data_IF_973465177355
#
_entry.id   IF_973465177355
#
_cell.length_a   1.000
_cell.length_b   1.000
_cell.length_c   1.000
_cell.angle_alpha   90.00
_cell.angle_beta   90.00
_cell.angle_gamma   90.00
#
_symmetry.space_group_name_H-M   'P 1'
#
loop_
_entity.id
_entity.type
_entity.pdbx_description
1 polymer ?
#
# COMPACT_ATOMS: atom_id res chain seq x y z
N UNK A 1 6.82 -61.73 30.97
CA UNK A 1 7.73 -60.67 31.75
C UNK A 1 7.78 -59.50 30.27
N UNK A 2 7.42 -58.03 30.92
CA UNK A 2 7.68 -57.13 30.13
C UNK A 2 9.01 -56.88 30.17
N UNK A 3 8.97 -56.28 29.15
CA UNK A 3 10.42 -55.14 29.06
C UNK A 3 10.13 -54.04 27.90
N UNK A 4 9.60 -52.99 27.83
CA UNK A 4 9.22 -51.73 27.10
C UNK A 4 10.44 -50.81 27.03
N UNK A 5 10.85 -50.53 25.54
CA UNK A 5 11.89 -49.95 25.31
C UNK A 5 11.34 -49.11 24.01
N UNK A 6 11.75 -48.26 23.62
CA UNK A 6 11.69 -46.77 23.96
C UNK A 6 11.30 -45.63 23.00
N UNK A 7 10.87 -44.62 23.60
CA UNK A 7 10.56 -43.59 22.28
C UNK A 7 11.76 -42.80 21.40
N UNK A 8 12.04 -43.05 20.58
CA UNK A 8 13.05 -41.84 19.74
C UNK A 8 12.46 -41.32 18.21
N UNK A 9 11.13 -40.93 18.28
CA UNK A 9 11.06 -39.92 16.90
C UNK A 9 12.32 -38.66 17.11
N UNK A 10 12.93 -38.90 15.88
CA UNK A 10 13.82 -37.80 15.75
C UNK A 10 13.02 -36.60 15.52
N UNK A 11 12.92 -35.52 15.69
CA UNK A 11 12.60 -34.23 15.60
C UNK A 11 13.91 -34.02 14.78
N UNK A 12 14.19 -34.00 13.14
CA UNK A 12 15.06 -33.29 12.45
C UNK A 12 14.32 -32.03 12.06
N UNK A 13 14.80 -31.05 12.68
CA UNK A 13 15.19 -29.50 12.48
C UNK A 13 14.66 -29.22 11.12
N UNK A 14 13.59 -28.80 11.15
CA UNK A 14 13.19 -28.35 9.53
C UNK A 14 13.50 -26.77 9.40
N UNK A 15 14.63 -26.13 10.70
CA UNK A 15 15.47 -24.82 10.36
C UNK A 15 16.00 -24.39 9.49
N UNK A 16 15.61 -24.63 8.16
CA UNK A 16 16.54 -24.07 7.11
C UNK A 16 16.31 -23.71 5.60
N UNK A 17 14.97 -22.59 5.83
CA UNK A 17 14.29 -22.04 4.83
C UNK A 17 14.31 -20.26 5.30
N UNK A 18 14.47 -20.10 6.47
CA UNK A 18 14.25 -18.61 6.87
C UNK A 18 15.67 -17.74 6.27
N UNK A 19 16.52 -17.88 6.30
CA UNK A 19 17.38 -17.20 5.65
C UNK A 19 17.36 -16.59 4.25
N UNK A 20 16.54 -16.60 3.34
CA UNK A 20 16.47 -16.62 1.99
C UNK A 20 15.36 -14.52 2.48
N UNK A 21 14.26 -15.16 2.89
CA UNK A 21 13.39 -14.07 3.02
C UNK A 21 13.35 -13.34 4.29
N UNK A 22 14.56 -13.27 5.31
CA UNK A 22 15.08 -12.22 5.29
C UNK A 22 15.37 -10.95 5.05
N UNK A 23 16.39 -11.57 4.02
CA UNK A 23 17.05 -9.94 2.97
C UNK A 23 16.25 -9.21 2.38
N UNK A 24 15.00 -10.00 1.76
CA UNK A 24 14.08 -9.53 1.19
C UNK A 24 13.22 -8.47 2.03
N UNK A 25 12.55 -8.96 3.17
CA UNK A 25 12.00 -8.50 4.60
C UNK A 25 12.93 -6.99 4.81
N UNK A 26 13.67 -7.46 5.03
CA UNK A 26 14.94 -5.96 5.68
C UNK A 26 14.82 -4.90 4.42
N UNK A 27 15.09 -5.22 3.45
CA UNK A 27 14.78 -4.68 2.20
C UNK A 27 13.71 -4.00 2.22
N UNK A 28 12.49 -4.29 2.42
CA UNK A 28 11.05 -4.16 2.47
C UNK A 28 11.18 -3.28 3.42
N UNK A 29 11.48 -3.27 4.43
CA UNK A 29 11.41 -2.16 5.45
C UNK A 29 12.44 -1.02 5.40
N UNK A 30 13.24 -1.34 5.26
CA UNK A 30 14.22 0.16 4.67
C UNK A 30 13.55 0.83 3.32
N UNK A 31 13.27 -0.04 2.50
CA UNK A 31 11.86 1.31 1.69
C UNK A 31 10.92 1.87 1.85
N UNK A 32 10.69 0.94 2.85
CA UNK A 32 9.02 1.45 3.34
C UNK A 32 9.35 2.36 4.47
N UNK A 33 10.26 2.81 5.15
CA UNK A 33 11.27 3.63 6.44
C UNK A 33 11.38 4.92 5.28
N UNK A 34 11.97 5.00 3.84
CA UNK A 34 12.08 6.31 3.54
C UNK A 34 10.93 7.05 2.73
N UNK A 35 9.68 5.90 2.79
CA UNK A 35 8.64 6.34 1.70
C UNK A 35 8.07 6.63 3.01
N UNK A 36 7.70 5.95 4.34
CA UNK A 36 6.92 6.35 5.37
C UNK A 36 6.20 7.72 5.06
N UNK A 37 6.84 8.81 5.31
CA UNK A 37 6.15 10.00 5.41
C UNK A 37 5.16 10.17 4.00
N UNK A 38 5.44 10.00 3.03
CA UNK A 38 4.74 10.66 2.28
C UNK A 38 3.66 9.43 2.08
N UNK A 39 3.52 7.83 2.55
CA UNK A 39 2.05 7.12 2.91
C UNK A 39 1.32 8.49 4.03
N UNK A 40 2.02 7.92 4.96
CA UNK A 40 1.44 9.09 6.22
C UNK A 40 0.44 10.36 5.76
N UNK A 41 1.22 10.91 4.75
CA UNK A 41 0.60 12.60 4.44
C UNK A 41 -0.46 11.97 3.07
N UNK A 42 -0.35 11.10 2.25
CA UNK A 42 -1.56 10.89 1.55
C UNK A 42 -3.07 10.19 2.56
N UNK A 43 -2.15 9.54 3.48
CA UNK A 43 -2.99 8.67 4.36
C UNK A 43 -3.67 10.10 5.58
N UNK A 44 -3.54 11.26 5.68
CA UNK A 44 -4.17 11.98 5.96
C UNK A 44 -4.81 13.08 5.13
N UNK A 45 -5.05 12.73 3.85
CA UNK A 45 -5.35 13.59 2.99
C UNK A 45 -4.75 14.52 2.16
N UNK A 46 -3.73 14.43 2.18
CA UNK A 46 -2.25 15.10 1.30
C UNK A 46 -1.98 14.59 -0.19
N UNK A 47 -2.66 14.89 -0.98
CA UNK A 47 -1.96 13.84 -2.39
C UNK A 47 -0.88 14.95 -2.97
N UNK A 48 -0.44 16.05 -2.33
CA UNK A 48 0.35 16.74 -3.08
C UNK A 48 1.61 15.90 -3.92
N UNK A 49 1.89 14.98 -3.02
CA UNK A 49 3.04 14.26 -3.14
C UNK A 49 2.80 12.61 -4.18
N UNK A 50 1.29 12.82 -4.90
CA UNK A 50 0.91 11.39 -4.93
C UNK A 50 1.98 11.00 -6.29
N UNK A 51 1.98 11.47 -7.23
CA UNK A 51 2.75 11.02 -8.00
C UNK A 51 4.45 10.10 -7.72
N UNK A 52 5.27 11.24 -6.51
CA UNK A 52 6.15 10.40 -6.18
C UNK A 52 5.76 9.12 -5.10
N UNK A 53 5.01 8.89 -4.60
CA UNK A 53 4.07 7.96 -3.59
C UNK A 53 3.71 6.84 -4.82
N UNK A 54 3.73 7.04 -6.11
CA UNK A 54 3.36 5.85 -6.96
C UNK A 54 4.86 5.16 -7.89
N UNK A 55 5.92 6.63 -7.76
CA UNK A 55 7.32 5.93 -7.96
C UNK A 55 7.35 4.91 -6.94
N UNK A 56 7.36 5.32 -5.74
CA UNK A 56 7.90 4.86 -4.54
C UNK A 56 6.69 3.23 -4.16
N UNK A 57 5.48 3.05 -4.76
CA UNK A 57 4.99 1.93 -4.86
C UNK A 57 5.32 1.16 -5.95
N UNK A 58 5.28 1.43 -6.58
CA UNK A 58 6.55 0.25 -7.24
C UNK A 58 7.54 -0.45 -7.39
N UNK A 59 8.60 0.83 -6.16
CA UNK A 59 9.78 0.16 -5.61
C UNK A 59 8.98 -0.88 -4.60
N UNK A 60 8.49 -0.83 -3.82
CA UNK A 60 7.74 -1.41 -2.83
C UNK A 60 7.46 -2.45 -3.38
N UNK A 61 6.23 -2.84 -4.02
CA UNK A 61 5.81 -4.03 -5.06
C UNK A 61 6.44 -5.10 -5.56
N UNK A 62 7.87 -4.80 -5.63
CA UNK A 62 8.53 -5.21 -5.99
C UNK A 62 9.63 -6.06 -5.36
N UNK A 63 9.75 -5.41 -4.29
CA UNK A 63 10.45 -5.56 -3.07
C UNK A 63 9.44 -6.62 -1.55
N UNK A 64 8.48 -6.42 -1.70
CA UNK A 64 6.90 -6.57 -0.95
C UNK A 64 7.19 -8.35 -0.51
N UNK A 65 7.32 -8.74 0.65
CA UNK A 65 7.61 -10.26 0.85
C UNK A 65 6.23 -10.71 0.66
N UNK A 66 6.02 -12.13 0.06
CA UNK A 66 4.99 -12.81 -0.45
C UNK A 66 3.20 -12.42 -0.17
N UNK A 67 3.71 -11.89 1.78
CA UNK A 67 2.45 -11.88 2.66
C UNK A 67 1.45 -10.94 2.35
N UNK A 68 2.20 -9.55 1.83
CA UNK A 68 1.36 -8.32 1.35
C UNK A 68 1.78 -7.79 -0.44
N UNK A 69 2.10 -9.06 -0.81
CA UNK A 69 2.45 -8.56 -2.59
C UNK A 69 1.02 -8.28 -2.88
N UNK A 70 0.24 -9.54 -2.95
CA UNK A 70 -1.07 -9.27 -4.06
C UNK A 70 -1.61 -8.13 -3.01
N UNK A 71 -1.64 -7.24 -1.67
CA UNK A 71 -2.18 -6.41 -1.48
C UNK A 71 -1.70 -5.01 -1.98
N UNK A 72 0.09 -5.34 -2.20
CA UNK A 72 0.96 -4.15 -2.67
C UNK A 72 0.44 -3.95 -4.38
N UNK A 73 -0.12 -5.09 -5.04
CA UNK A 73 -0.23 -5.24 -6.32
C UNK A 73 -2.15 -4.57 -6.57
N UNK A 74 -2.84 -4.76 -5.40
CA UNK A 74 -3.95 -4.32 -5.47
C UNK A 74 -4.45 -2.89 -5.61
N UNK A 75 -3.33 -2.56 -4.18
CA UNK A 75 -3.70 -1.23 -4.30
C UNK A 75 -2.79 0.04 -5.41
N UNK A 76 -1.65 -0.95 -5.68
CA UNK A 76 -0.74 -0.70 -6.83
C UNK A 76 -1.67 -0.06 -8.18
N UNK A 77 -2.27 -1.21 -8.53
CA UNK A 77 -2.89 -0.89 -10.33
C UNK A 77 -4.21 0.29 -9.94
N UNK A 78 -5.21 -0.25 -8.93
CA UNK A 78 -5.79 0.42 -8.70
C UNK A 78 -5.70 2.06 -8.67
N UNK A 79 -5.15 2.33 -8.26
CA UNK A 79 -4.03 4.13 -7.95
C UNK A 79 -3.95 4.34 -9.32
N UNK A 80 -2.90 3.30 -9.80
CA UNK A 80 -2.74 3.24 -11.78
C UNK A 80 -3.93 3.41 -12.74
N UNK A 81 -4.84 2.92 -12.19
CA UNK A 81 -6.36 2.78 -12.93
C UNK A 81 -7.13 4.26 -12.66
N UNK A 82 -6.78 4.88 -11.18
CA UNK A 82 -7.56 6.10 -10.72
C UNK A 82 -6.84 7.33 -11.56
N UNK A 83 -5.65 7.11 -12.15
CA UNK A 83 -4.35 8.38 -12.42
C UNK A 83 -4.75 8.00 -13.79
N UNK A 84 -4.47 7.28 -14.44
CA UNK A 84 -5.38 6.84 -16.12
C UNK A 84 -6.67 7.54 -16.44
N UNK A 85 -7.69 7.56 -15.81
CA UNK A 85 -8.86 7.97 -15.87
C UNK A 85 -8.73 9.37 -15.73
N UNK A 86 -8.14 9.92 -14.18
CA UNK A 86 -8.03 11.11 -14.22
C UNK A 86 -7.27 12.19 -15.78
N UNK A 87 -6.24 11.88 -16.27
CA UNK A 87 -5.27 11.83 -17.14
C UNK A 87 -6.02 11.49 -18.36
N UNK A 88 -6.74 10.75 -18.90
CA UNK A 88 -7.55 10.98 -20.47
C UNK A 88 -8.70 12.40 -20.16
N UNK A 89 -9.42 12.58 -18.77
CA UNK A 89 -10.12 14.24 -18.67
C UNK A 89 -8.87 15.22 -19.01
N UNK A 90 -7.29 15.41 -18.77
CA UNK A 90 -6.77 15.69 -19.10
C UNK A 90 -6.58 16.92 -17.85
N UNK A 91 -6.34 16.25 -16.44
CA UNK A 91 -6.56 16.37 -15.14
C UNK A 91 -5.36 15.99 -14.61
N UNK A 92 -4.12 16.26 -13.49
CA UNK A 92 -3.76 15.56 -12.53
C UNK A 92 -4.54 15.31 -11.36
N UNK A 93 -4.24 14.14 -10.60
CA UNK A 93 -5.13 13.86 -9.52
C UNK A 93 -4.93 15.28 -8.50
N UNK A 94 -3.73 15.75 -8.16
CA UNK A 94 -4.06 16.72 -7.29
C UNK A 94 -5.00 18.09 -7.99
N UNK A 95 -4.58 18.23 -9.68
CA UNK A 95 -5.86 19.27 -9.88
C UNK A 95 -7.34 19.03 -9.76
N UNK A 96 -7.35 17.73 -10.12
CA UNK A 96 -8.87 17.03 -9.46
C UNK A 96 -9.12 17.41 -8.28
N UNK A 97 -8.27 16.64 -7.31
CA UNK A 97 -8.80 17.51 -5.61
C UNK A 97 -8.38 19.17 -5.24
N UNK A 98 -8.06 20.03 -5.62
CA UNK A 98 -8.09 21.21 -6.21
C UNK A 98 -9.63 21.46 -6.63
N UNK A 99 -9.79 20.82 -7.78
CA UNK A 99 -10.99 21.49 -8.51
C UNK A 99 -12.09 20.84 -7.44
N UNK A 100 -12.34 19.86 -6.87
CA UNK A 100 -13.52 19.07 -5.78
C UNK A 100 -13.29 19.99 -4.91
N UNK A 101 -12.53 20.92 -4.66
CA UNK A 101 -12.25 21.61 -3.47
C UNK A 101 -12.61 23.09 -3.65
N UNK A 102 -13.04 23.62 -5.26
CA UNK A 102 -13.91 24.65 -5.52
C UNK A 102 -14.99 25.13 -5.17
N UNK A 103 -15.32 26.12 -4.92
CA UNK A 103 -16.66 26.38 -4.65
C UNK A 103 -17.62 26.53 -5.86
N UNK A 104 -17.19 27.14 -6.87
CA UNK A 104 -17.87 27.78 -8.01
C UNK A 104 -16.95 27.21 -9.63
N UNK A 105 -17.51 25.78 -9.70
CA UNK A 105 -16.59 25.21 -11.10
C UNK A 105 -17.41 25.78 -12.53
N UNK A 106 -16.48 25.77 -13.51
CA UNK A 106 -16.57 26.38 -15.21
C UNK A 106 -17.79 24.77 -15.72
N UNK A 107 -18.46 25.15 -16.49
CA UNK A 107 -18.91 24.23 -17.28
C UNK A 107 -18.31 22.49 -17.78
N UNK A 108 -16.97 23.02 -17.78
CA UNK A 108 -16.23 22.27 -18.28
C UNK A 108 -15.57 21.55 -17.27
N UNK A 109 -15.01 22.09 -16.45
CA UNK A 109 -14.54 21.02 -15.16
C UNK A 109 -15.44 20.42 -14.19
N UNK A 110 -16.75 20.84 -14.53
CA UNK A 110 -17.88 19.81 -13.65
C UNK A 110 -18.04 18.43 -14.45
N UNK A 111 -17.74 18.64 -16.58
CA UNK A 111 -18.44 17.83 -16.96
C UNK A 111 -16.77 16.69 -16.87
N UNK A 112 -15.84 17.15 -17.13
CA UNK A 112 -14.56 16.25 -16.44
C UNK A 112 -14.83 15.55 -14.78
N UNK A 113 -15.21 16.73 -13.81
CA UNK A 113 -15.19 15.55 -12.68
C UNK A 113 -16.48 14.25 -13.17
N UNK A 114 -16.86 14.84 -13.52
CA UNK A 114 -18.53 13.69 -13.53
C UNK A 114 -17.61 12.56 -14.21
N UNK A 115 -16.77 13.17 -15.64
CA UNK A 115 -16.14 11.71 -16.60
C UNK A 115 -15.57 10.92 -15.46
N UNK A 116 -14.19 11.51 -14.60
CA UNK A 116 -13.98 10.87 -13.17
C UNK A 116 -14.82 9.93 -12.61
N UNK A 117 -15.88 10.69 -12.32
CA UNK A 117 -16.68 9.83 -11.00
C UNK A 117 -16.94 8.39 -11.83
N UNK A 118 -17.51 9.10 -13.24
CA UNK A 118 -17.74 7.39 -14.26
C UNK A 118 -17.06 6.56 -14.22
N UNK A 119 -15.51 7.13 -14.09
CA UNK A 119 -14.36 6.04 -14.31
C UNK A 119 -14.23 5.24 -13.08
N UNK A 120 -14.47 6.01 -11.85
CA UNK A 120 -14.11 5.48 -10.32
C UNK A 120 -15.11 4.89 -10.03
N UNK A 121 -16.21 4.48 -10.53
CA UNK A 121 -17.71 3.47 -10.01
C UNK A 121 -16.81 2.50 -10.51
N UNK A 122 -16.21 1.94 -11.65
CA UNK A 122 -16.08 0.71 -11.94
C UNK A 122 -14.58 0.30 -11.34
N UNK A 123 -13.80 1.24 -10.07
CA UNK A 123 -12.68 0.54 -9.59
C UNK A 123 -13.38 -0.48 -8.56
N UNK A 124 -13.05 -1.12 -7.78
CA UNK A 124 -12.90 -2.04 -6.69
C UNK A 124 -12.57 -1.32 -5.13
N UNK A 125 -12.56 0.02 -5.56
CA UNK A 125 -11.69 0.83 -3.68
C UNK A 125 -12.01 0.20 -2.89
N UNK A 126 -13.24 -0.32 -2.48
CA UNK A 126 -13.16 -1.35 -1.13
C UNK A 126 -12.36 -2.05 -1.20
N UNK A 127 -11.43 -2.73 -2.44
CA UNK A 127 -10.81 -3.86 -2.21
C UNK A 127 -9.25 -2.60 -1.60
N UNK A 128 -8.86 -1.46 -2.56
CA UNK A 128 -7.99 -0.77 -1.61
C UNK A 128 -7.74 -0.44 -0.37
N UNK A 129 -9.10 -0.01 0.16
CA UNK A 129 -9.22 -0.03 1.35
C UNK A 129 -8.74 -1.06 2.68
N UNK A 130 -9.22 -2.30 2.04
CA UNK A 130 -8.61 -3.52 2.60
C UNK A 130 -7.21 -4.00 2.39
N UNK A 131 -6.77 -3.52 1.25
CA UNK A 131 -5.08 -4.12 1.39
C UNK A 131 -4.55 -2.93 1.71
N UNK A 132 -4.84 -2.00 1.67
CA UNK A 132 -4.21 -0.47 2.59
C UNK A 132 -4.23 -0.82 3.75
N UNK A 133 -5.35 -1.53 4.75
CA UNK A 133 -4.90 -1.74 6.42
C UNK A 133 -4.06 -3.17 6.43
N UNK A 134 -3.91 -4.16 5.35
CA UNK A 134 -2.92 -5.06 5.82
C UNK A 134 -1.74 -4.74 5.40
N UNK A 135 -1.49 -3.85 4.70
CA UNK A 135 -0.33 -3.58 4.13
C UNK A 135 0.58 -2.65 5.75
N UNK A 136 -0.32 -1.76 5.78
CA UNK A 136 -0.72 -0.84 7.30
C UNK A 136 0.31 -1.83 8.48
N UNK A 137 -1.06 -2.96 8.82
CA UNK A 137 -1.08 -4.02 9.79
C UNK A 137 0.21 -4.65 9.76
N UNK A 138 0.69 -5.09 8.54
CA UNK A 138 2.22 -5.51 8.11
C UNK A 138 3.41 -4.70 8.23
N UNK A 139 3.56 -3.47 8.33
CA UNK A 139 4.19 -2.57 8.13
C UNK A 139 4.47 -2.48 10.02
N UNK A 140 4.13 -2.35 10.73
CA UNK A 140 3.58 -1.91 11.91
C UNK A 140 3.90 -3.38 12.62
N UNK A 141 3.71 -4.47 12.23
CA UNK A 141 3.98 -5.81 13.01
C UNK A 141 5.59 -6.66 12.49
N UNK A 142 5.96 -5.94 11.62
CA UNK A 142 7.21 -6.25 10.59
C UNK A 142 8.38 -5.61 10.73
N UNK A 143 7.64 -4.50 9.83
CA UNK A 143 8.81 -3.42 10.10
C UNK A 143 8.93 -2.27 11.58
N UNK A 144 7.83 -2.34 12.23
CA UNK A 144 7.92 -1.49 12.99
C UNK A 144 7.31 -0.33 12.81
N UNK A 145 6.58 0.52 11.72
CA UNK A 145 6.71 1.13 10.71
C UNK A 145 5.24 1.75 10.90
N UNK A 146 4.09 3.14 11.67
CA UNK A 146 3.41 3.15 11.29
C UNK A 146 3.01 3.95 9.90
N UNK A 147 2.04 3.83 9.01
CA UNK A 147 2.03 4.49 7.69
C UNK A 147 0.65 4.96 7.81
N UNK A 148 -0.24 5.50 8.77
CA UNK A 148 -1.60 5.37 9.14
C UNK A 148 -0.88 6.78 9.88
N UNK A 149 -1.22 8.40 8.93
CA UNK A 149 -0.63 9.55 10.03
C UNK A 149 -0.85 10.08 11.06
N UNK A 150 -1.53 9.03 12.13
CA UNK A 150 -1.41 9.32 13.12
C UNK A 150 0.12 8.69 13.82
N UNK A 151 1.09 10.22 13.62
CA UNK A 151 2.75 10.13 14.53
C UNK A 151 1.91 9.85 16.07
N UNK A 152 2.26 8.92 17.05
CA UNK A 152 2.30 8.10 18.30
C UNK A 152 3.91 8.82 18.83
N UNK A 153 4.23 9.11 18.28
CA UNK A 153 5.69 10.07 19.42
C UNK A 153 6.16 10.74 18.97
N UNK A 154 4.78 12.22 19.50
CA UNK A 154 4.94 13.36 20.67
C UNK A 154 4.11 12.73 21.86
N UNK A 155 4.87 12.41 22.32
CA UNK A 155 5.33 13.00 23.99
C UNK A 155 5.67 11.94 24.98
#
# INVERSE_FOLDING_TARGET
MRRRWAAGIAVAAAIGALSACADDTDAYCDELEKVSGPFAELSAGDFSQIDQVMDDMTALEEKAPEEVQDEWQTFGSTIRELQAAVEEEGLTIAEMIELAQEPELSEEDQARLAAVDESLADLDLPSVGDASGEISQHAERTCDLSLNGTDDDQQ
#
